data_IF_643636903056
#
_entry.id   IF_643636903056
#
_cell.length_a   1.000
_cell.length_b   1.000
_cell.length_c   1.000
_cell.angle_alpha   90.00
_cell.angle_beta   90.00
_cell.angle_gamma   90.00
#
_symmetry.space_group_name_H-M   'P 1'
#
loop_
_entity.id
_entity.type
_entity.pdbx_description
1 polymer ?
#
# COMPACT_ATOMS: atom_id res chain seq x y z
N UNK A 1 -17.06 -1.33 -29.90
CA UNK A 1 -18.17 -1.42 -29.90
C UNK A 1 -18.95 -0.01 -29.09
N UNK A 2 -19.85 0.76 -29.55
CA UNK A 2 -20.04 2.02 -29.24
C UNK A 2 -20.84 1.57 -28.15
N UNK A 3 -20.44 2.73 -26.67
CA UNK A 3 -21.81 3.06 -25.54
C UNK A 3 -21.49 4.57 -25.61
N UNK A 4 -22.29 5.52 -25.89
CA UNK A 4 -23.13 6.79 -26.39
C UNK A 4 -23.24 6.92 -24.37
N UNK A 5 -22.83 8.37 -24.13
CA UNK A 5 -23.28 9.57 -22.95
C UNK A 5 -22.50 9.06 -21.48
N UNK A 6 -22.21 10.37 -21.59
CA UNK A 6 -21.47 10.25 -19.93
C UNK A 6 -20.07 10.58 -19.86
N UNK A 7 -19.49 11.74 -19.07
CA UNK A 7 -17.97 12.43 -19.35
C UNK A 7 -17.68 11.34 -18.43
N UNK A 8 -16.17 11.00 -19.13
CA UNK A 8 -15.14 9.94 -18.63
C UNK A 8 -14.12 10.59 -18.06
N UNK A 9 -14.71 11.51 -16.88
CA UNK A 9 -13.28 12.25 -16.44
C UNK A 9 -12.40 11.48 -15.41
N UNK A 10 -11.57 10.56 -15.65
CA UNK A 10 -10.59 9.78 -15.15
C UNK A 10 -10.06 11.11 -15.27
N UNK A 11 -8.99 12.26 -15.52
CA UNK A 11 -8.25 12.91 -14.79
C UNK A 11 -7.91 13.42 -13.60
N UNK A 12 -6.61 12.44 -12.90
CA UNK A 12 -6.46 12.21 -11.70
C UNK A 12 -5.57 13.79 -11.40
N UNK A 13 -6.80 14.73 -10.83
CA UNK A 13 -6.86 15.16 -10.62
C UNK A 13 -8.02 15.94 -9.12
N UNK A 14 -7.90 15.75 -8.12
CA UNK A 14 -8.87 16.08 -6.77
C UNK A 14 -8.84 17.46 -6.89
N UNK A 15 -9.66 18.37 -7.22
CA UNK A 15 -9.80 19.52 -6.82
C UNK A 15 -10.24 19.93 -5.08
N UNK A 16 -9.23 20.29 -4.64
CA UNK A 16 -8.79 20.88 -2.87
C UNK A 16 -8.70 21.94 -2.88
N UNK A 17 -9.87 22.89 -2.71
CA UNK A 17 -9.95 24.59 -2.17
C UNK A 17 -8.43 25.10 -3.15
N UNK A 18 -8.98 25.73 -4.47
CA UNK A 18 -8.43 26.13 -5.99
C UNK A 18 -7.05 25.92 -5.53
N UNK A 19 -6.56 24.58 -5.19
CA UNK A 19 -5.40 23.76 -5.99
C UNK A 19 -5.77 22.81 -6.54
N UNK A 20 -5.11 22.57 -7.57
CA UNK A 20 -5.04 21.37 -8.35
C UNK A 20 -3.88 20.57 -7.38
N UNK A 21 -4.63 19.11 -7.51
CA UNK A 21 -3.39 17.80 -6.47
C UNK A 21 -3.27 16.57 -7.63
N UNK A 22 -1.92 16.66 -8.11
CA UNK A 22 -1.94 15.78 -8.62
C UNK A 22 -1.20 14.33 -8.20
N UNK A 23 -2.27 13.07 -8.26
CA UNK A 23 -1.20 11.73 -7.86
C UNK A 23 0.22 11.52 -8.54
N UNK A 24 1.08 11.01 -7.25
CA UNK A 24 2.81 11.03 -7.44
C UNK A 24 2.56 9.74 -8.04
N UNK A 25 1.73 8.59 -8.70
CA UNK A 25 1.77 7.00 -8.48
C UNK A 25 2.65 6.45 -7.85
N UNK A 26 3.96 6.03 -8.84
CA UNK A 26 4.84 5.19 -7.62
C UNK A 26 4.36 3.69 -6.84
N UNK A 27 3.27 3.51 -7.00
CA UNK A 27 3.17 2.07 -6.03
C UNK A 27 4.54 1.42 -6.12
N UNK A 28 4.61 0.18 -4.43
CA UNK A 28 5.80 -0.38 -4.00
C UNK A 28 5.18 -1.60 -3.87
N UNK A 29 6.01 -2.69 -4.41
CA UNK A 29 6.46 -3.59 -3.47
C UNK A 29 7.34 -4.27 -2.83
N UNK A 30 7.51 -4.12 -1.23
CA UNK A 30 8.18 -4.11 -0.42
C UNK A 30 8.12 -5.59 0.30
N UNK A 31 9.40 -6.15 0.27
CA UNK A 31 9.80 -7.17 1.02
C UNK A 31 9.34 -7.38 2.22
N UNK A 32 9.53 -8.43 2.92
CA UNK A 32 9.49 -8.39 4.75
C UNK A 32 11.12 -7.65 5.47
N UNK A 33 11.90 -7.87 4.49
CA UNK A 33 13.37 -7.14 4.69
C UNK A 33 13.27 -5.62 4.50
N UNK A 34 12.38 -5.03 4.13
CA UNK A 34 12.32 -3.53 4.10
C UNK A 34 12.78 -2.86 1.86
N UNK A 35 13.25 -4.14 1.48
CA UNK A 35 13.67 -4.09 0.17
C UNK A 35 12.60 -3.76 -0.71
N UNK A 36 12.76 -2.76 -1.88
CA UNK A 36 12.05 -2.91 -3.12
C UNK A 36 11.98 -3.87 -3.78
N UNK A 37 10.97 -4.87 -4.07
CA UNK A 37 10.71 -5.76 -5.35
C UNK A 37 10.82 -5.74 -6.56
N UNK A 38 9.57 -4.20 -6.37
CA UNK A 38 9.10 -3.96 -7.53
C UNK A 38 8.15 -2.35 -7.58
N UNK A 39 8.22 -1.73 -8.14
CA UNK A 39 7.64 0.21 -8.20
C UNK A 39 7.05 0.23 -9.86
N UNK A 40 6.25 0.57 -9.91
CA UNK A 40 5.17 0.92 -10.85
C UNK A 40 5.62 2.72 -11.23
N UNK A 41 5.67 3.25 -12.37
CA UNK A 41 5.89 4.79 -12.76
C UNK A 41 4.70 5.43 -12.25
N UNK A 42 4.38 6.71 -12.73
CA UNK A 42 3.77 7.63 -12.22
C UNK A 42 2.16 7.26 -13.01
N UNK A 43 2.62 6.23 -14.15
CA UNK A 43 0.98 6.23 -15.05
C UNK A 43 0.76 4.62 -14.75
N UNK A 44 -0.33 4.45 -15.17
CA UNK A 44 -1.49 3.52 -14.90
C UNK A 44 -0.48 2.14 -15.26
N UNK A 45 -0.91 1.48 -14.53
CA UNK A 45 0.19 -0.43 -14.80
C UNK A 45 -0.54 -1.23 -13.52
N UNK A 46 0.22 -2.37 -14.45
CA UNK A 46 -0.62 -3.38 -13.03
C UNK A 46 0.96 -4.34 -12.72
N UNK A 47 1.10 -4.86 -12.05
CA UNK A 47 2.02 -5.39 -10.82
C UNK A 47 1.90 -6.61 -10.57
N UNK A 48 2.32 -8.03 -10.59
CA UNK A 48 2.29 -9.47 -10.43
C UNK A 48 3.65 -9.91 -9.41
N UNK A 49 3.94 -9.92 -8.33
CA UNK A 49 4.91 -10.52 -8.06
C UNK A 49 4.73 -11.90 -7.20
N UNK A 50 5.33 -12.98 -7.02
CA UNK A 50 4.94 -13.92 -6.68
C UNK A 50 6.90 -14.05 -5.29
N UNK A 51 6.34 -14.66 -4.10
CA UNK A 51 7.11 -13.71 -3.31
C UNK A 51 6.76 -15.04 -2.02
N UNK A 52 8.16 -15.65 -1.60
CA UNK A 52 7.97 -16.47 -1.02
C UNK A 52 8.93 -16.29 0.28
N UNK A 53 9.88 -15.58 0.57
CA UNK A 53 10.33 -15.54 1.85
C UNK A 53 10.18 -15.22 2.96
N UNK A 54 8.56 -15.19 2.93
CA UNK A 54 7.64 -14.49 4.36
C UNK A 54 7.84 -15.92 5.54
N UNK A 55 8.06 -17.33 5.12
CA UNK A 55 7.98 -18.12 5.37
C UNK A 55 9.81 -18.30 5.89
N UNK A 56 10.06 -17.70 5.65
CA UNK A 56 12.02 -17.71 5.90
C UNK A 56 12.56 -16.65 6.70
N UNK A 57 11.62 -15.64 6.36
CA UNK A 57 11.71 -14.44 7.55
C UNK A 57 11.08 -14.87 8.94
N UNK A 58 10.27 -15.31 8.99
CA UNK A 58 9.84 -15.79 10.46
C UNK A 58 9.84 -16.64 11.17
N UNK A 59 11.19 -17.31 10.44
CA UNK A 59 11.88 -18.59 11.21
C UNK A 59 12.45 -18.02 11.77
N UNK A 60 13.45 -17.82 10.81
CA UNK A 60 15.02 -16.79 11.19
C UNK A 60 14.81 -15.54 11.95
N UNK A 61 13.52 -14.42 12.40
CA UNK A 61 13.10 -13.01 12.86
C UNK A 61 11.82 -13.78 13.47
N UNK A 62 12.16 -14.00 14.71
CA UNK A 62 10.73 -14.49 15.74
C UNK A 62 10.22 -12.98 16.01
N UNK A 63 10.23 -11.93 15.45
CA UNK A 63 9.66 -10.84 15.83
C UNK A 63 8.12 -11.04 16.58
N UNK A 64 7.55 -11.72 15.81
CA UNK A 64 6.00 -12.23 15.87
C UNK A 64 5.64 -12.76 17.30
N UNK A 65 6.58 -13.55 17.42
CA UNK A 65 6.54 -14.53 18.83
C UNK A 65 6.64 -13.91 19.83
N UNK A 66 7.65 -12.87 19.52
CA UNK A 66 8.22 -11.77 20.73
C UNK A 66 7.21 -10.93 20.94
N UNK A 67 6.28 -10.95 20.84
CA UNK A 67 5.06 -9.52 20.46
C UNK A 67 4.22 -9.73 22.15
N UNK A 68 4.50 -8.61 23.02
CA UNK A 68 3.82 -8.99 23.74
C UNK A 68 2.19 -8.15 23.89
N UNK A 69 1.28 -9.25 23.35
CA UNK A 69 0.31 -9.01 23.21
C UNK A 69 -0.59 -8.05 24.20
N UNK A 70 -0.67 -8.36 25.26
CA UNK A 70 -1.35 -7.50 26.54
C UNK A 70 -0.60 -6.57 26.30
N UNK A 71 0.24 -6.09 26.35
CA UNK A 71 0.73 -4.76 26.50
C UNK A 71 0.15 -3.90 25.02
N UNK A 72 0.33 -3.88 23.86
CA UNK A 72 -0.34 -4.16 22.95
C UNK A 72 -1.48 -3.55 22.65
N UNK A 73 -2.51 -4.43 23.19
CA UNK A 73 -4.02 -4.48 23.81
C UNK A 73 -4.16 -3.44 24.21
N UNK A 74 -3.51 -2.76 24.99
CA UNK A 74 -3.69 -1.78 26.39
C UNK A 74 -3.46 -0.58 25.28
N UNK A 75 -2.06 -0.38 24.33
CA UNK A 75 -2.15 0.88 23.83
C UNK A 75 -3.54 1.23 22.86
N UNK A 76 -4.05 -0.34 21.72
CA UNK A 76 -4.78 -0.17 20.94
C UNK A 76 -5.97 0.63 21.45
N UNK A 77 -6.43 0.14 22.83
CA UNK A 77 -7.76 0.37 24.00
C UNK A 77 -7.47 2.00 24.13
N UNK A 78 -6.44 2.50 24.57
CA UNK A 78 -5.77 4.16 24.91
C UNK A 78 -6.12 5.22 22.93
N UNK A 79 -6.04 4.14 22.29
CA UNK A 79 -6.09 4.75 21.05
C UNK A 79 -7.12 4.95 19.94
N UNK A 80 -8.15 4.33 20.79
CA UNK A 80 -9.81 4.49 20.18
C UNK A 80 -9.83 5.91 20.61
N UNK A 81 -10.19 6.88 19.50
CA UNK A 81 -10.84 8.38 19.99
C UNK A 81 -11.78 8.02 18.99
#
# INVERSE_FOLDING_TARGET
>A
MLCRGGKSLWEGVSKVKDNYVEFAGRTKIINPKGEIIQELGEYEGISCVEFDDVKAQRENLTYLKDLNLKLCRKMYKSLKA
#
